data_IF_155059812128
#
_entry.id   IF_155059812128
#
_cell.length_a   1.000
_cell.length_b   1.000
_cell.length_c   1.000
_cell.angle_alpha   90.00
_cell.angle_beta   90.00
_cell.angle_gamma   90.00
#
_symmetry.space_group_name_H-M   'P 1'
#
loop_
_entity.id
_entity.type
_entity.pdbx_description
1 polymer ?
#
# COMPACT_ATOMS: atom_id res chain seq x y z
N UNK A 1 16.13 1.31 -11.26
CA UNK A 1 17.64 1.93 -11.98
C UNK A 1 17.21 3.36 -12.03
N UNK A 2 16.36 4.00 -12.96
CA UNK A 2 16.75 5.33 -13.57
C UNK A 2 16.79 6.28 -12.09
N UNK A 3 16.08 6.21 -10.78
CA UNK A 3 16.28 6.68 -9.70
C UNK A 3 17.39 6.60 -9.05
N UNK A 4 18.34 6.01 -9.04
CA UNK A 4 19.42 5.62 -7.88
C UNK A 4 20.40 5.84 -9.02
N UNK A 5 20.40 5.91 -10.61
CA UNK A 5 21.06 6.45 -11.57
C UNK A 5 21.11 8.57 -11.10
N UNK A 6 19.71 8.67 -10.53
CA UNK A 6 19.29 10.25 -11.50
C UNK A 6 19.93 10.72 -9.68
N UNK A 7 19.73 10.32 -8.66
CA UNK A 7 20.44 10.40 -7.40
C UNK A 7 21.82 10.58 -7.60
N UNK A 8 22.45 9.33 -8.03
CA UNK A 8 23.76 9.21 -8.24
C UNK A 8 24.95 10.53 -8.97
N UNK A 9 24.24 10.96 -10.24
CA UNK A 9 24.30 12.32 -11.16
C UNK A 9 23.89 13.37 -10.39
N UNK A 10 22.99 13.45 -10.07
CA UNK A 10 22.33 14.85 -9.51
C UNK A 10 21.73 14.60 -7.87
N UNK A 11 22.73 14.04 -6.85
CA UNK A 11 22.33 14.21 -5.33
C UNK A 11 21.85 15.64 -4.90
N UNK A 12 20.26 15.03 -4.32
CA UNK A 12 19.81 16.26 -3.51
C UNK A 12 21.10 17.18 -2.76
N UNK A 13 21.01 18.70 -3.51
CA UNK A 13 21.86 19.65 -3.37
C UNK A 13 22.15 20.35 -1.85
N UNK A 14 20.90 19.51 -0.61
CA UNK A 14 20.20 20.27 0.57
C UNK A 14 21.57 19.06 1.27
N UNK A 15 21.67 17.95 0.73
CA UNK A 15 22.98 16.76 1.12
C UNK A 15 24.15 17.38 1.20
N UNK A 16 24.67 17.81 0.50
CA UNK A 16 26.41 18.46 0.21
C UNK A 16 26.83 17.17 -0.09
N UNK A 17 26.15 16.02 -0.53
CA UNK A 17 27.65 15.52 -1.24
C UNK A 17 27.45 15.48 -2.78
N UNK A 18 28.77 15.54 -3.18
CA UNK A 18 29.41 15.92 -4.54
C UNK A 18 28.73 14.36 -5.34
N UNK A 19 28.04 14.94 -6.79
CA UNK A 19 27.92 14.12 -7.75
C UNK A 19 28.62 13.01 -8.25
N UNK A 20 28.51 11.62 -8.71
CA UNK A 20 29.35 11.13 -9.23
C UNK A 20 30.39 10.57 -7.88
N UNK A 21 30.22 10.42 -7.04
CA UNK A 21 31.18 9.93 -5.92
C UNK A 21 30.62 8.74 -5.24
N UNK A 22 31.80 8.15 -4.69
CA UNK A 22 31.07 6.89 -3.89
C UNK A 22 29.95 6.99 -2.99
N UNK A 23 30.14 8.24 -2.21
CA UNK A 23 29.36 8.84 -1.12
C UNK A 23 28.02 9.32 -2.18
N UNK A 24 27.73 9.53 -3.08
CA UNK A 24 26.75 9.87 -3.88
C UNK A 24 26.25 8.50 -4.23
N UNK A 25 26.47 7.36 -4.82
CA UNK A 25 26.50 6.48 -5.23
C UNK A 25 25.68 5.66 -4.21
N UNK A 26 26.46 5.46 -2.50
CA UNK A 26 25.52 5.31 -1.35
C UNK A 26 24.32 6.13 -0.98
N UNK A 27 23.99 7.47 -1.06
CA UNK A 27 23.12 7.93 -1.23
C UNK A 27 21.96 7.56 -1.55
N UNK A 28 22.45 7.60 -3.11
CA UNK A 28 21.34 7.35 -3.89
C UNK A 28 20.65 6.41 -3.36
N UNK A 29 20.95 4.73 -3.34
CA UNK A 29 20.32 3.60 -2.44
C UNK A 29 19.94 3.95 -1.68
N UNK A 30 20.13 4.59 -0.22
CA UNK A 30 19.87 4.67 1.19
C UNK A 30 18.29 5.93 0.51
N UNK A 31 18.46 6.87 -0.54
CA UNK A 31 17.33 7.56 -1.31
C UNK A 31 16.03 6.49 -1.70
N UNK A 32 16.75 5.72 -2.46
CA UNK A 32 15.12 5.06 -3.17
C UNK A 32 14.93 4.02 -1.99
N UNK A 33 15.84 3.21 -1.09
CA UNK A 33 14.85 2.12 -0.68
C UNK A 33 14.30 3.40 0.47
N UNK A 34 14.39 4.88 1.02
CA UNK A 34 13.22 4.97 1.77
C UNK A 34 11.98 5.60 1.15
N UNK A 35 12.33 5.58 -0.19
CA UNK A 35 11.20 6.01 -1.11
C UNK A 35 10.24 4.96 -1.10
N UNK A 36 11.04 3.44 -1.70
CA UNK A 36 10.06 2.25 -1.46
C UNK A 36 10.13 1.37 -0.58
N UNK A 37 11.06 1.93 0.65
CA UNK A 37 10.85 0.73 1.96
C UNK A 37 9.75 1.11 2.87
N UNK A 38 9.77 1.41 3.93
CA UNK A 38 8.91 1.44 5.14
C UNK A 38 7.90 2.64 5.15
N UNK A 39 8.42 3.71 4.71
CA UNK A 39 7.17 4.52 4.60
C UNK A 39 6.57 4.80 3.37
N UNK A 40 6.69 3.96 2.00
CA UNK A 40 5.24 3.97 1.13
C UNK A 40 4.39 2.67 1.73
N UNK A 41 5.10 1.44 2.61
CA UNK A 41 4.26 0.63 3.29
C UNK A 41 3.31 0.91 4.69
N UNK A 42 3.84 1.40 5.18
CA UNK A 42 3.34 2.10 6.06
C UNK A 42 2.23 3.10 5.74
N UNK A 43 1.96 3.89 4.87
CA UNK A 43 0.79 4.60 4.31
C UNK A 43 -0.34 3.30 3.82
N UNK A 44 0.16 1.83 3.24
CA UNK A 44 -0.77 1.29 3.32
C UNK A 44 -1.30 0.53 4.16
N UNK A 45 -0.56 0.68 5.14
CA UNK A 45 -0.53 0.04 6.69
C UNK A 45 -2.03 0.65 7.23
N UNK A 46 -2.26 2.06 7.32
CA UNK A 46 -3.25 2.82 8.03
C UNK A 46 -4.17 2.96 7.30
N UNK A 47 -4.25 2.47 5.93
CA UNK A 47 -5.72 2.44 5.47
C UNK A 47 -5.95 0.86 5.35
N UNK A 48 -5.11 -0.30 5.09
CA UNK A 48 -5.37 -1.53 5.19
C UNK A 48 -5.78 -2.01 6.14
N UNK A 49 -5.20 -1.65 7.18
CA UNK A 49 -5.45 -1.85 8.99
C UNK A 49 -6.66 -1.57 9.47
N UNK A 50 -6.70 -0.65 8.67
CA UNK A 50 -8.32 0.54 9.42
C UNK A 50 -9.54 -0.50 8.72
N UNK A 51 -9.10 -0.20 7.16
CA UNK A 51 -10.06 -1.45 6.48
C UNK A 51 -10.47 -2.56 7.37
N UNK A 52 -9.04 -3.34 7.69
CA UNK A 52 -9.54 -4.88 7.88
C UNK A 52 -10.26 -4.83 9.19
N UNK A 53 -10.12 -4.09 10.02
CA UNK A 53 -10.60 -3.40 11.72
C UNK A 53 -12.34 -3.48 11.49
N UNK A 54 -12.26 -2.40 10.93
CA UNK A 54 -13.62 -2.12 11.01
C UNK A 54 -14.28 -2.62 9.99
N UNK A 55 -14.16 -3.64 9.06
CA UNK A 55 -14.21 -4.67 7.94
C UNK A 55 -14.97 -5.90 9.19
N UNK A 56 -13.78 -6.59 9.32
CA UNK A 56 -13.48 -8.02 9.95
C UNK A 56 -13.99 -7.95 11.39
N UNK A 57 -13.42 -7.17 12.04
CA UNK A 57 -13.75 -6.99 13.53
C UNK A 57 -15.05 -5.94 13.86
N UNK A 58 -15.51 -5.08 13.20
CA UNK A 58 -16.32 -4.03 13.41
C UNK A 58 -17.95 -3.90 12.58
N UNK A 59 -17.54 -5.03 11.84
CA UNK A 59 -18.52 -5.54 10.84
C UNK A 59 -19.45 -4.67 9.68
N UNK A 60 -18.49 -3.68 9.65
CA UNK A 60 -18.77 -1.99 8.44
C UNK A 60 -18.45 -2.89 6.98
N UNK A 61 -18.92 -2.21 5.86
CA UNK A 61 -18.69 -2.55 4.58
C UNK A 61 -17.06 -2.53 4.54
N UNK A 62 -16.43 -3.02 3.15
CA UNK A 62 -15.13 -3.01 3.12
C UNK A 62 -15.06 -1.51 1.92
N UNK A 63 -15.17 -0.24 2.82
CA UNK A 63 -14.99 0.70 2.12
C UNK A 63 -13.93 2.18 3.18
N UNK A 64 -13.69 3.06 2.66
CA UNK A 64 -12.55 3.60 3.27
C UNK A 64 -13.55 4.96 4.62
N UNK A 65 -14.32 5.73 3.79
CA UNK A 65 -15.10 6.11 5.11
C UNK A 65 -15.04 5.56 6.04
N UNK A 66 -15.38 4.11 6.53
CA UNK A 66 -15.28 3.71 7.61
C UNK A 66 -14.30 3.85 8.70
N UNK A 67 -13.04 4.43 8.20
CA UNK A 67 -11.97 4.77 9.02
C UNK A 67 -12.24 5.81 9.76
N UNK A 68 -13.27 6.70 9.73
CA UNK A 68 -13.39 8.15 10.49
C UNK A 68 -14.18 7.83 11.26
N UNK A 69 -15.44 6.50 11.11
CA UNK A 69 -16.41 6.66 11.73
C UNK A 69 -16.09 6.76 13.75
N UNK A 70 -14.92 6.38 14.35
CA UNK A 70 -15.07 6.57 15.87
C UNK A 70 -14.67 7.89 16.28
N UNK A 71 -14.35 8.65 14.96
CA UNK A 71 -14.48 10.37 15.03
C UNK A 71 -15.42 11.02 15.33
N UNK A 72 -16.38 10.78 13.65
CA UNK A 72 -17.22 11.79 13.02
C UNK A 72 -18.58 11.21 13.60
N UNK A 73 -18.69 9.68 13.98
CA UNK A 73 -20.02 8.88 14.38
C UNK A 73 -20.83 8.71 13.03
N UNK A 74 -21.49 7.51 13.26
CA UNK A 74 -21.77 6.78 12.20
C UNK A 74 -22.77 7.77 11.29
N UNK A 75 -23.56 8.49 11.79
CA UNK A 75 -24.35 9.54 10.71
C UNK A 75 -23.78 10.77 9.71
N UNK A 76 -22.37 10.86 9.90
CA UNK A 76 -21.75 11.04 9.44
C UNK A 76 -21.19 10.60 8.36
N UNK A 77 -20.52 9.63 8.63
CA UNK A 77 -19.81 8.77 7.68
C UNK A 77 -20.65 7.97 6.24
N UNK A 78 -21.98 7.62 7.19
CA UNK A 78 -23.29 7.14 6.43
C UNK A 78 -23.82 8.52 5.25
N UNK A 79 -23.78 9.90 5.65
CA UNK A 79 -23.73 10.79 4.81
C UNK A 79 -22.59 11.55 3.80
N UNK A 80 -23.28 13.09 3.57
CA UNK A 80 -22.15 13.49 2.77
C UNK A 80 -20.90 13.47 2.41
N UNK A 81 -20.28 13.52 4.04
CA UNK A 81 -18.85 13.49 4.48
C UNK A 81 -18.37 12.42 3.84
N UNK A 82 -19.20 11.12 4.47
CA UNK A 82 -18.31 9.37 3.75
C UNK A 82 -18.44 9.54 2.06
N UNK A 83 -19.46 10.39 1.63
CA UNK A 83 -19.46 9.87 0.18
C UNK A 83 -18.21 11.07 -0.46
N UNK A 84 -17.90 12.04 0.40
CA UNK A 84 -17.13 12.83 -0.01
C UNK A 84 -15.53 12.24 0.22
N UNK A 85 -15.44 11.35 1.44
CA UNK A 85 -14.22 10.07 1.41
C UNK A 85 -14.12 9.25 0.14
N UNK A 86 -15.52 8.59 -0.07
CA UNK A 86 -15.11 7.52 -1.39
C UNK A 86 -15.05 8.03 -2.29
N UNK A 87 -15.46 9.58 -2.47
CA UNK A 87 -14.95 9.73 -4.20
C UNK A 87 -13.56 10.54 -3.83
N UNK A 88 -12.79 10.86 -2.97
CA UNK A 88 -11.81 11.42 -3.08
C UNK A 88 -10.58 10.16 -3.05
N UNK A 89 -11.40 8.80 -2.43
CA UNK A 89 -10.57 7.54 -2.68
C UNK A 89 -10.49 7.37 -4.03
N UNK A 90 -11.66 6.97 -4.61
CA UNK A 90 -11.91 6.70 -5.76
C UNK A 90 -11.06 7.36 -7.45
N UNK A 91 -11.33 8.69 -7.02
CA UNK A 91 -10.47 9.92 -7.79
C UNK A 91 -8.95 9.28 -7.48
N UNK A 92 -8.31 9.45 -6.73
CA UNK A 92 -7.09 9.32 -6.17
C UNK A 92 -6.38 7.91 -6.82
N UNK A 93 -7.91 6.72 -6.58
CA UNK A 93 -6.90 5.67 -7.07
C UNK A 93 -7.56 5.83 -8.75
N UNK A 94 -7.93 5.86 -9.07
CA UNK A 94 -7.97 6.62 -10.63
C UNK A 94 -7.06 7.06 -11.18
N UNK A 95 -6.28 7.88 -10.59
CA UNK A 95 -5.19 8.77 -11.21
C UNK A 95 -3.93 8.07 -10.87
N UNK A 96 -4.17 7.62 -9.49
CA UNK A 96 -3.01 6.77 -9.47
C UNK A 96 -2.64 5.31 -10.35
N UNK A 97 -3.23 4.88 -10.36
CA UNK A 97 -3.80 3.67 -11.26
C UNK A 97 -3.18 4.05 -13.33
N UNK A 98 -3.73 4.97 -13.59
CA UNK A 98 -3.73 5.93 -14.89
C UNK A 98 -1.83 6.55 -14.66
N UNK A 99 -1.36 7.09 -13.67
CA UNK A 99 -0.12 7.42 -13.56
C UNK A 99 1.01 6.37 -13.74
N UNK A 100 0.37 5.18 -13.41
CA UNK A 100 1.36 3.71 -13.17
C UNK A 100 1.40 3.17 -14.55
N UNK A 101 0.20 3.25 -15.33
CA UNK A 101 -0.13 2.49 -16.49
C UNK A 101 0.69 3.64 -17.69
N UNK A 102 1.07 5.01 -16.87
CA UNK A 102 1.86 6.15 -18.18
C UNK A 102 3.16 5.49 -18.17
N UNK A 103 3.53 5.42 -17.07
CA UNK A 103 4.90 4.84 -16.76
C UNK A 103 5.68 3.92 -17.58
N UNK A 104 4.15 2.43 -17.30
CA UNK A 104 4.53 0.95 -17.73
C UNK A 104 4.46 1.68 -19.60
N UNK A 105 3.51 1.97 -19.93
CA UNK A 105 3.47 2.25 -21.70
C UNK A 105 4.51 2.85 -22.68
N UNK A 106 5.11 3.99 -21.67
CA UNK A 106 6.30 4.62 -22.01
C UNK A 106 7.39 3.45 -21.62
N UNK A 107 7.53 2.78 -20.98
CA UNK A 107 8.62 2.08 -21.16
C UNK A 107 8.77 0.61 -22.12
N UNK A 108 7.37 0.16 -22.51
CA UNK A 108 7.31 -0.74 -23.22
C UNK A 108 7.50 0.08 -24.40
N UNK A 109 7.36 1.42 -24.91
CA UNK A 109 7.23 1.78 -26.36
C UNK A 109 8.63 2.10 -26.59
N UNK A 110 9.57 2.56 -25.16
CA UNK A 110 10.87 2.87 -25.43
C UNK A 110 11.67 1.66 -25.76
N UNK A 111 11.50 0.24 -24.80
CA UNK A 111 11.85 -1.21 -24.76
C UNK A 111 11.71 -1.65 -26.35
N UNK A 112 10.94 -1.46 -27.09
CA UNK A 112 10.49 -1.83 -28.32
C UNK A 112 11.01 -0.65 -29.72
N UNK A 113 11.14 0.59 -29.31
CA UNK A 113 12.25 1.33 -30.14
C UNK A 113 13.51 1.09 -29.55
N UNK A 114 14.14 0.76 -28.79
CA UNK A 114 15.16 -0.03 -28.32
C UNK A 114 16.29 -1.26 -29.14
N UNK A 115 14.66 -2.14 -28.92
CA UNK A 115 15.02 -3.38 -30.35
C UNK A 115 15.01 -2.80 -31.85
N UNK A 116 14.86 -1.87 -31.98
CA UNK A 116 14.81 -1.41 -33.86
C UNK A 116 13.19 -2.24 -34.48
N UNK A 117 12.02 -2.34 -33.06
CA UNK A 117 10.95 -3.36 -33.82
C UNK A 117 9.75 -1.93 -34.32
N UNK A 118 9.86 -0.72 -33.59
CA UNK A 118 8.82 0.09 -34.19
C UNK A 118 9.76 1.65 -33.67
N UNK A 119 9.05 2.16 -34.26
CA UNK A 119 9.33 4.10 -34.15
C UNK A 119 7.68 4.33 -33.29
N UNK A 120 8.63 4.62 -32.26
CA UNK A 120 7.34 5.56 -31.28
C UNK A 120 6.80 6.98 -32.02
N UNK A 121 5.25 6.89 -32.18
CA UNK A 121 4.52 8.15 -32.38
C UNK A 121 3.64 7.85 -31.54
N UNK A 122 2.95 9.30 -31.37
CA UNK A 122 1.67 9.64 -30.37
C UNK A 122 0.79 8.74 -30.96
N UNK A 123 0.26 7.78 -31.90
CA UNK A 123 -0.72 7.23 -32.56
C UNK A 123 -0.65 5.44 -32.01
N UNK A 124 1.15 5.17 -31.97
CA UNK A 124 1.43 3.99 -31.31
C UNK A 124 1.51 4.09 -29.66
N UNK A 125 1.36 5.02 -29.21
CA UNK A 125 1.19 5.18 -27.78
C UNK A 125 -0.26 5.30 -27.43
N UNK A 126 -1.38 5.60 -28.28
CA UNK A 126 -2.44 5.47 -28.59
C UNK A 126 -3.06 4.13 -28.93
N UNK A 127 -2.76 3.30 -29.80
CA UNK A 127 -3.11 2.03 -30.07
C UNK A 127 -2.43 0.93 -28.90
N UNK A 128 -1.41 1.61 -28.50
CA UNK A 128 -0.99 0.62 -27.27
C UNK A 128 -1.87 0.18 -25.99
N UNK A 129 -2.36 1.58 -26.04
CA UNK A 129 -3.34 1.78 -24.67
C UNK A 129 -4.58 1.08 -25.03
N UNK A 130 -4.85 1.37 -26.11
CA UNK A 130 -6.37 0.96 -26.23
C UNK A 130 -6.60 -0.79 -26.88
N UNK A 131 -5.10 -1.58 -26.82
CA UNK A 131 -4.75 -3.11 -27.02
C UNK A 131 -4.85 -3.62 -25.62
N UNK A 132 -4.13 -2.83 -24.79
CA UNK A 132 -3.95 -3.53 -23.44
C UNK A 132 -5.13 -2.86 -22.58
N UNK A 133 -5.79 -1.96 -22.59
CA UNK A 133 -7.30 -1.80 -22.23
C UNK A 133 -7.70 -2.62 -22.85
N UNK A 134 -8.04 -2.52 -23.91
CA UNK A 134 -8.82 -3.96 -24.45
C UNK A 134 -8.61 -5.60 -23.81
N UNK A 135 -7.30 -5.56 -23.67
CA UNK A 135 -6.67 -7.17 -23.11
C UNK A 135 -7.18 -7.20 -21.68
N UNK A 136 -7.19 -5.99 -20.90
CA UNK A 136 -7.71 -6.05 -19.37
C UNK A 136 -9.33 -5.95 -19.33
N UNK A 137 -9.91 -5.31 -20.38
CA UNK A 137 -11.49 -5.46 -20.22
C UNK A 137 -11.58 -6.81 -21.18
N UNK A 138 -11.33 -7.78 -21.81
CA UNK A 138 -11.74 -8.99 -22.04
C UNK A 138 -11.29 -10.13 -20.87
N UNK A 139 -10.03 -9.64 -19.69
CA UNK A 139 -10.19 -10.30 -18.74
C UNK A 139 -11.25 -10.26 -17.68
N UNK A 140 -11.76 -8.88 -17.72
CA UNK A 140 -12.97 -8.16 -16.65
C UNK A 140 -13.90 -9.38 -17.12
N UNK A 141 -14.41 -8.89 -18.71
CA UNK A 141 -15.42 -9.82 -19.09
C UNK A 141 -15.60 -11.04 -18.56
N UNK A 142 -14.52 -12.01 -19.46
CA UNK A 142 -14.52 -13.42 -19.06
C UNK A 142 -14.21 -14.03 -17.56
N UNK A 143 -14.28 -13.02 -16.47
CA UNK A 143 -14.58 -13.46 -15.56
C UNK A 143 -13.69 -14.54 -15.11
N UNK A 144 -12.44 -14.86 -15.87
CA UNK A 144 -11.20 -15.54 -14.97
C UNK A 144 -10.82 -15.53 -14.50
N UNK A 145 -11.04 -15.66 -13.05
CA UNK A 145 -10.35 -15.29 -11.78
C UNK A 145 -9.00 -16.60 -11.38
N UNK A 146 -9.17 -17.45 -12.42
CA UNK A 146 -8.31 -18.44 -12.42
C UNK A 146 -7.08 -17.68 -13.52
N UNK A 147 -7.06 -17.52 -14.54
CA UNK A 147 -6.70 -16.88 -15.77
C UNK A 147 -5.32 -15.70 -15.24
N UNK A 148 -6.41 -14.48 -14.55
CA UNK A 148 -5.35 -13.51 -13.96
C UNK A 148 -4.65 -14.38 -12.73
N UNK A 149 -4.79 -15.21 -11.86
CA UNK A 149 -4.07 -15.88 -11.11
C UNK A 149 -2.97 -16.44 -11.82
N UNK A 150 -3.17 -17.51 -13.06
CA UNK A 150 -1.96 -17.58 -13.47
C UNK A 150 -1.14 -16.80 -14.12
N UNK A 151 -1.78 -15.81 -14.57
CA UNK A 151 -0.99 -14.15 -15.48
C UNK A 151 0.36 -13.68 -14.09
N UNK A 152 -0.31 -13.39 -12.97
CA UNK A 152 0.33 -13.23 -12.23
C UNK A 152 1.56 -14.08 -11.26
N UNK A 153 1.44 -15.73 -11.34
CA UNK A 153 1.91 -16.14 -11.08
C UNK A 153 3.44 -16.24 -12.03
N UNK A 154 3.04 -16.37 -13.21
CA UNK A 154 3.55 -16.60 -14.59
C UNK A 154 4.82 -14.60 -14.52
N UNK A 155 3.88 -13.84 -14.44
CA UNK A 155 4.39 -12.87 -14.29
C UNK A 155 5.68 -12.60 -13.24
N UNK A 156 5.33 -12.77 -11.54
CA UNK A 156 6.31 -13.11 -10.32
C UNK A 156 7.19 -13.66 -10.97
N UNK A 157 7.24 -15.16 -11.93
CA UNK A 157 8.11 -16.00 -12.35
C UNK A 157 9.31 -15.95 -13.11
N UNK A 158 8.46 -14.73 -13.86
CA UNK A 158 9.53 -14.02 -15.14
C UNK A 158 10.45 -12.71 -14.60
N UNK A 159 9.78 -11.89 -13.75
CA UNK A 159 10.13 -11.11 -12.95
C UNK A 159 11.39 -11.65 -11.81
N UNK A 160 11.39 -12.63 -11.59
CA UNK A 160 11.79 -13.14 -10.06
C UNK A 160 13.30 -13.86 -11.10
N UNK A 161 13.22 -14.23 -12.39
CA UNK A 161 13.86 -15.33 -13.55
C UNK A 161 14.80 -13.98 -14.15
N UNK A 162 14.01 -12.99 -14.23
CA UNK A 162 15.57 -11.68 -14.66
C UNK A 162 16.11 -10.80 -13.32
N UNK A 163 15.52 -11.30 -12.01
CA UNK A 163 16.15 -10.38 -10.95
C UNK A 163 17.59 -11.65 -10.88
N UNK A 164 17.10 -12.78 -10.82
CA UNK A 164 18.17 -14.01 -10.88
C UNK A 164 19.25 -13.85 -11.79
N UNK A 165 18.51 -13.81 -13.08
CA UNK A 165 19.57 -13.87 -14.33
C UNK A 165 20.86 -12.47 -13.80
N UNK A 166 20.21 -11.18 -13.76
CA UNK A 166 21.49 -10.30 -13.68
C UNK A 166 21.41 -9.87 -12.04
N UNK A 167 21.41 -10.54 -10.92
CA UNK A 167 22.40 -10.71 -10.02
C UNK A 167 23.27 -11.91 -10.25
N UNK A 168 23.56 -13.55 -11.24
CA UNK A 168 23.70 -14.49 -11.79
C UNK A 168 24.90 -13.89 -12.69
N UNK A 169 24.47 -13.20 -13.55
CA UNK A 169 25.62 -12.83 -14.58
C UNK A 169 25.98 -11.16 -14.49
N UNK A 170 25.57 -10.21 -13.51
CA UNK A 170 26.30 -9.33 -12.83
C UNK A 170 27.03 -9.39 -11.92
N UNK A 171 27.49 -8.18 -11.32
CA UNK A 171 28.61 -8.18 -10.34
C UNK A 171 28.24 -8.67 -8.80
N UNK A 172 27.41 -10.17 -8.99
CA UNK A 172 27.06 -11.02 -7.97
C UNK A 172 27.81 -10.69 -6.05
N UNK A 173 29.50 -10.92 -6.32
CA UNK A 173 29.80 -10.30 -4.61
C UNK A 173 29.47 -9.20 -4.51
N UNK A 174 29.45 -7.95 -5.33
CA UNK A 174 28.87 -6.89 -5.14
C UNK A 174 27.91 -6.30 -4.92
N UNK A 175 26.66 -7.24 -5.62
CA UNK A 175 25.15 -7.17 -5.24
C UNK A 175 25.07 -7.60 -3.94
N UNK A 176 25.52 -9.10 -3.53
CA UNK A 176 25.38 -9.14 -1.88
C UNK A 176 25.91 -8.31 -1.05
N UNK A 177 27.00 -7.72 -0.98
CA UNK A 177 27.64 -6.84 -0.28
C UNK A 177 26.71 -5.77 -0.14
N UNK A 178 26.39 -5.07 -1.53
CA UNK A 178 25.56 -3.65 -1.65
C UNK A 178 24.53 -4.14 -0.75
N UNK A 179 23.35 -5.25 -1.19
CA UNK A 179 22.49 -5.45 -0.21
C UNK A 179 22.74 -5.14 1.21
N UNK A 180 23.31 -5.83 1.94
CA UNK A 180 23.66 -6.00 2.92
C UNK A 180 23.88 -4.15 3.77
N UNK A 181 24.96 -3.52 2.91
CA UNK A 181 25.03 -2.28 3.15
C UNK A 181 23.84 -0.82 2.78
N UNK A 182 23.37 -1.33 1.99
CA UNK A 182 22.42 -0.64 1.92
C UNK A 182 21.21 -0.49 2.88
N UNK A 183 20.90 -1.85 3.25
CA UNK A 183 19.85 -2.10 4.78
C UNK A 183 20.63 -1.11 5.55
N UNK A 184 21.66 -1.62 5.55
CA UNK A 184 22.25 -0.96 7.19
C UNK A 184 22.66 1.08 6.84
N UNK A 185 22.40 1.23 5.93
CA UNK A 185 22.94 2.93 5.61
C UNK A 185 21.52 3.36 5.41
N UNK A 186 20.27 2.71 4.67
CA UNK A 186 18.89 2.93 5.10
C UNK A 186 18.27 3.08 7.07
N UNK A 187 18.78 2.16 7.54
CA UNK A 187 18.91 2.36 8.80
C UNK A 187 19.11 3.15 9.53
N UNK A 188 20.13 3.90 9.22
CA UNK A 188 21.10 4.50 9.74
C UNK A 188 20.73 6.14 9.10
N UNK A 189 20.03 5.93 7.93
CA UNK A 189 19.82 7.40 7.24
C UNK A 189 18.39 8.01 7.89
N UNK A 190 17.29 6.62 8.12
CA UNK A 190 16.15 6.55 8.49
C UNK A 190 15.53 8.43 9.23
N UNK A 191 16.26 8.40 10.28
CA UNK A 191 15.52 9.49 11.47
C UNK A 191 15.47 10.57 10.39
N UNK A 192 17.03 10.70 9.70
CA UNK A 192 17.18 12.19 9.02
C UNK A 192 16.25 12.49 7.69
N UNK A 193 16.23 11.31 6.69
CA UNK A 193 14.89 11.13 6.11
C UNK A 193 13.78 11.49 6.25
N UNK A 194 13.16 11.03 6.94
CA UNK A 194 11.80 11.02 7.45
C UNK A 194 11.79 12.49 7.99
N UNK A 195 12.24 13.15 8.51
CA UNK A 195 12.15 14.20 8.65
C UNK A 195 12.87 15.70 7.75
N UNK A 196 13.00 15.40 6.90
CA UNK A 196 13.43 16.36 6.26
C UNK A 196 12.48 17.01 5.08
N UNK A 197 13.01 18.74 5.21
CA UNK A 197 11.66 19.55 4.92
C UNK A 197 12.81 20.53 3.70
N UNK A 198 13.96 20.40 4.33
CA UNK A 198 14.99 21.39 3.02
C UNK A 198 14.48 22.40 3.15
N UNK A 199 14.24 23.57 3.88
CA UNK A 199 14.03 25.07 3.66
C UNK A 199 15.06 26.02 3.30
N UNK A 200 16.08 25.72 3.17
CA UNK A 200 17.66 26.38 2.60
C UNK A 200 17.60 25.96 0.91
N UNK A 201 16.95 24.78 0.14
CA UNK A 201 16.92 24.05 -0.67
C UNK A 201 15.95 24.81 -1.89
N UNK A 202 16.17 25.47 -2.82
CA UNK A 202 15.54 25.54 -3.72
C UNK A 202 15.68 25.15 -4.88
N UNK A 203 16.09 23.93 -5.05
CA UNK A 203 16.76 23.16 -6.50
C UNK A 203 15.22 22.36 -6.56
N UNK A 204 14.24 22.70 -6.21
CA UNK A 204 13.10 21.54 -6.37
C UNK A 204 12.93 19.83 -6.24
N UNK A 205 14.06 19.40 -5.84
CA UNK A 205 14.72 18.46 -5.69
C UNK A 205 13.34 17.40 -4.97
N UNK A 206 12.86 17.76 -3.58
CA UNK A 206 11.47 17.36 -2.93
C UNK A 206 10.25 17.24 -3.72
N UNK A 207 10.08 18.03 -4.82
CA UNK A 207 8.91 18.18 -5.33
C UNK A 207 9.42 16.75 -6.41
N UNK A 208 10.11 17.14 -6.91
CA UNK A 208 10.26 15.28 -8.41
C UNK A 208 10.34 14.44 -7.55
N UNK A 209 10.93 14.31 -6.50
CA UNK A 209 10.97 13.09 -5.99
C UNK A 209 10.21 12.69 -4.91
N UNK A 210 10.74 12.85 -3.85
CA UNK A 210 10.23 12.46 -2.09
C UNK A 210 8.38 12.85 -2.15
N UNK A 211 8.18 14.20 -2.06
CA UNK A 211 6.74 14.56 -2.18
C UNK A 211 5.96 13.81 -3.54
N UNK A 212 6.42 13.92 -4.81
CA UNK A 212 6.05 13.69 -5.72
C UNK A 212 5.63 11.49 -5.23
N UNK A 213 6.77 10.88 -5.07
CA UNK A 213 6.32 9.42 -4.42
C UNK A 213 5.14 9.52 -3.31
N UNK A 214 5.40 10.53 -2.39
CA UNK A 214 4.23 10.34 -1.00
C UNK A 214 2.55 10.16 -1.95
N UNK A 215 2.71 11.38 -2.68
CA UNK A 215 1.50 11.79 -3.49
C UNK A 215 1.05 10.38 -4.03
N UNK A 216 2.05 9.87 -4.75
CA UNK A 216 1.25 8.26 -5.51
C UNK A 216 0.85 7.24 -4.61
N UNK A 217 1.95 6.87 -3.72
CA UNK A 217 1.76 6.02 -2.75
C UNK A 217 0.65 6.15 -1.86
N UNK A 218 -0.19 7.67 -1.63
CA UNK A 218 -1.34 7.71 -1.11
C UNK A 218 -2.42 7.95 -2.08
N UNK A 219 -2.40 8.41 -3.21
CA UNK A 219 -3.47 7.90 -4.16
C UNK A 219 -3.73 6.10 -4.30
N UNK A 220 -2.76 5.89 -4.05
CA UNK A 220 -3.20 4.33 -4.04
C UNK A 220 -3.36 3.78 -3.11
N UNK A 221 -3.61 4.59 -1.43
CA UNK A 221 -3.26 3.83 -0.65
C UNK A 221 -5.03 3.21 -0.07
N UNK A 222 -6.02 3.79 -0.93
CA UNK A 222 -7.44 2.79 -1.07
C UNK A 222 -7.12 1.51 -1.87
N UNK A 223 -6.53 1.19 -2.62
CA UNK A 223 -6.32 0.10 -4.02
C UNK A 223 -5.44 -0.79 -2.90
N UNK A 224 -4.20 -0.47 -2.45
CA UNK A 224 -3.46 -1.28 -2.04
C UNK A 224 -3.97 -1.98 -0.04
N UNK A 225 -4.61 -1.28 0.19
CA UNK A 225 -5.43 -0.85 1.51
C UNK A 225 -6.38 -2.26 1.72
N UNK A 226 -6.94 -2.14 0.90
CA UNK A 226 -7.98 -2.83 0.32
C UNK A 226 -7.80 -4.06 -0.35
N UNK A 227 -6.52 -4.16 -0.81
CA UNK A 227 -6.35 -5.90 -1.12
C UNK A 227 -5.47 -6.53 -0.18
N UNK A 228 -4.71 -5.25 0.52
CA UNK A 228 -4.55 -5.99 1.78
C UNK A 228 -5.22 -6.94 2.72
N UNK A 229 -6.26 -5.21 3.12
CA UNK A 229 -7.35 -5.87 4.33
C UNK A 229 -8.32 -7.72 3.82
N UNK A 230 -8.36 -7.53 2.67
CA UNK A 230 -8.91 -8.57 1.98
C UNK A 230 -8.33 -10.31 2.62
N UNK A 231 -6.73 -10.22 2.10
CA UNK A 231 -5.70 -12.07 2.40
C UNK A 231 -5.70 -11.27 3.86
N UNK A 232 -5.73 -10.49 4.60
CA UNK A 232 -5.16 -10.34 5.97
C UNK A 232 -6.38 -10.92 6.79
N UNK A 233 -7.59 -11.23 6.29
CA UNK A 233 -8.83 -12.29 7.34
C UNK A 233 -8.04 -12.70 8.81
N UNK A 234 -8.34 -12.83 10.16
CA UNK A 234 -7.85 -13.76 10.94
C UNK A 234 -6.45 -13.39 11.06
N UNK A 235 -5.82 -12.63 11.05
CA UNK A 235 -4.50 -11.90 11.30
C UNK A 235 -4.19 -11.19 12.24
N UNK A 236 -3.52 -11.87 13.31
CA UNK A 236 -3.32 -10.09 14.18
C UNK A 236 -3.35 -8.58 13.76
N UNK A 237 -3.07 -7.80 14.55
CA UNK A 237 -2.73 -6.83 14.46
C UNK A 237 -1.04 -6.74 13.88
N UNK A 238 -0.60 -7.43 14.70
CA UNK A 238 1.43 -7.27 15.00
C UNK A 238 1.97 -8.35 13.39
N UNK A 239 1.06 -9.16 13.55
CA UNK A 239 1.33 -10.11 12.02
C UNK A 239 1.60 -9.28 10.89
N UNK A 240 0.14 -8.37 10.71
CA UNK A 240 -0.46 -7.26 9.95
C UNK A 240 0.71 -6.50 9.54
N UNK A 241 0.94 -5.85 10.69
CA UNK A 241 2.00 -4.69 10.14
C UNK A 241 3.15 -5.25 10.27
N UNK A 242 3.77 -5.97 11.07
CA UNK A 242 5.65 -6.91 10.56
C UNK A 242 4.84 -6.84 9.32
N UNK A 243 4.59 -7.96 8.79
CA UNK A 243 4.44 -8.44 7.61
C UNK A 243 4.41 -7.29 6.00
N UNK A 244 2.99 -6.43 6.21
CA UNK A 244 3.34 -5.19 5.17
C UNK A 244 3.94 -4.67 4.98
N UNK A 245 4.93 -4.03 5.97
CA UNK A 245 6.10 -3.41 6.24
C UNK A 245 7.27 -4.31 5.89
N UNK A 246 7.46 -5.20 6.34
CA UNK A 246 9.34 -5.96 6.48
C UNK A 246 9.21 -6.40 4.67
N UNK A 247 8.05 -7.19 4.56
CA UNK A 247 7.74 -8.31 3.35
C UNK A 247 8.39 -7.60 2.00
N UNK A 248 7.61 -6.26 2.39
CA UNK A 248 7.64 -5.79 0.30
C UNK A 248 8.96 -5.08 0.34
N UNK A 249 9.52 -4.49 2.04
CA UNK A 249 10.80 -3.28 1.77
C UNK A 249 11.88 -4.26 1.61
N UNK A 250 12.09 -5.25 2.14
CA UNK A 250 13.02 -6.06 1.67
C UNK A 250 13.11 -6.96 0.12
N UNK A 251 12.21 -7.30 0.00
CA UNK A 251 11.87 -7.61 -1.31
C UNK A 251 12.42 -6.30 -2.80
N UNK A 252 11.60 -5.27 -2.43
CA UNK A 252 12.44 -3.66 -3.22
C UNK A 252 13.83 -3.14 -3.13
N UNK A 253 14.20 -3.26 -1.74
CA UNK A 253 15.59 -3.03 -0.90
C UNK A 253 16.55 -4.57 -2.46
N UNK A 254 16.26 -5.84 -2.01
CA UNK A 254 17.14 -6.64 -3.14
C UNK A 254 16.87 -5.97 -5.01
N UNK A 255 15.58 -5.75 -5.19
CA UNK A 255 15.03 -5.03 -6.58
C UNK A 255 16.03 -4.56 -6.78
N UNK A 256 16.01 -3.14 -6.44
CA UNK A 256 16.69 -1.94 -6.51
C UNK A 256 18.58 -1.83 -6.27
N UNK A 257 18.89 -3.17 -5.42
CA UNK A 257 20.23 -3.43 -5.50
C UNK A 257 20.46 -4.51 -6.86
N UNK A 258 19.82 -5.11 -6.68
CA UNK A 258 20.38 -5.98 -8.17
C UNK A 258 20.17 -5.09 -9.97
N UNK A 259 19.48 -4.13 -9.45
CA UNK A 259 19.23 -3.59 -10.85
C UNK A 259 19.75 -1.75 -10.93
N UNK A 260 20.19 -1.28 -9.37
CA UNK A 260 19.67 0.10 -9.43
C UNK A 260 21.40 -0.21 -8.99
N UNK A 261 22.07 -0.81 -8.47
CA UNK A 261 23.49 -0.99 -8.02
C UNK A 261 24.43 -1.49 -9.10
N UNK A 262 24.28 -2.71 -10.20
CA UNK A 262 24.39 -3.00 -11.58
C UNK A 262 24.70 -1.64 -12.17
N UNK A 263 23.94 -0.47 -12.48
CA UNK A 263 23.18 0.59 -12.96
C UNK A 263 24.67 1.46 -12.90
N UNK A 264 24.64 1.57 -11.50
CA UNK A 264 25.58 2.84 -10.47
C UNK A 264 26.80 2.24 -10.84
N UNK A 265 27.10 0.81 -10.49
CA UNK A 265 28.58 0.52 -11.04
C UNK A 265 29.21 0.30 -12.43
N UNK A 266 28.15 0.27 -13.38
CA UNK A 266 28.26 0.25 -15.23
C UNK A 266 28.38 1.51 -15.09
N UNK A 267 27.81 2.62 -14.49
CA UNK A 267 27.82 4.00 -15.04
C UNK A 267 29.44 4.75 -14.56
N UNK A 268 29.72 4.16 -12.98
CA UNK A 268 30.75 4.61 -12.45
C UNK A 268 32.37 3.72 -13.32
N UNK A 269 32.19 2.59 -13.93
CA UNK A 269 32.99 2.06 -14.60
C UNK A 269 33.48 2.26 -16.08
N UNK A 270 31.86 2.50 -16.31
CA UNK A 270 32.22 2.52 -17.90
C UNK A 270 31.33 4.09 -18.77
N UNK A 271 30.97 4.29 -17.64
CA UNK A 271 29.88 5.99 -18.32
C UNK A 271 28.97 5.71 -19.48
N UNK A 272 28.80 4.33 -19.85
CA UNK A 272 27.83 4.35 -20.60
C UNK A 272 26.17 4.33 -20.52
N UNK A 273 25.49 4.48 -19.21
CA UNK A 273 24.49 4.27 -19.10
C UNK A 273 23.41 5.98 -19.59
N UNK A 274 24.26 6.45 -19.50
CA UNK A 274 23.43 8.09 -19.95
C UNK A 274 23.46 8.36 -21.34
N UNK A 275 21.96 8.89 -21.86
CA UNK A 275 21.66 9.49 -22.71
C UNK A 275 22.29 11.02 -22.94
N UNK A 276 23.16 11.35 -23.65
CA UNK A 276 23.24 12.78 -24.12
C UNK A 276 23.89 13.58 -22.65
N UNK A 277 24.53 12.80 -21.78
CA UNK A 277 24.93 13.21 -19.95
C UNK A 277 23.48 13.09 -19.36
N UNK A 278 22.71 12.46 -19.29
CA UNK A 278 21.19 12.51 -18.79
C UNK A 278 20.80 10.80 -18.71
N UNK A 279 20.44 10.59 -17.48
CA UNK A 279 19.52 9.41 -17.19
C UNK A 279 18.07 9.34 -18.00
N UNK A 280 17.95 8.25 -18.93
CA UNK A 280 17.04 8.31 -19.63
C UNK A 280 15.96 7.34 -18.98
N UNK A 281 14.70 7.63 -18.37
CA UNK A 281 14.10 6.85 -17.31
C UNK A 281 13.18 5.97 -18.09
N UNK A 282 13.51 5.55 -19.43
CA UNK A 282 12.61 4.69 -20.17
C UNK A 282 13.52 3.75 -20.71
N UNK A 283 14.31 3.82 -20.96
CA UNK A 283 15.69 3.05 -21.82
C UNK A 283 16.64 2.49 -21.06
N UNK A 284 17.14 3.19 -19.87
CA UNK A 284 18.03 2.73 -18.74
C UNK A 284 17.94 1.34 -18.77
N UNK A 285 16.44 0.47 -18.10
CA UNK A 285 16.62 -1.00 -18.15
C UNK A 285 17.31 -1.71 -19.15
N UNK A 286 16.80 -1.25 -20.54
CA UNK A 286 17.50 -2.41 -21.56
C UNK A 286 18.71 -1.74 -22.01
N UNK A 287 19.34 -0.97 -21.96
CA UNK A 287 20.54 -0.47 -21.64
C UNK A 287 21.68 -1.20 -20.92
N UNK A 288 21.00 -1.53 -19.18
CA UNK A 288 21.70 -2.56 -18.51
C UNK A 288 21.85 -3.63 -19.25
N UNK A 289 20.69 -4.11 -19.67
CA UNK A 289 20.28 -5.55 -20.04
C UNK A 289 21.29 -5.79 -21.08
N UNK A 290 21.18 -4.86 -22.29
CA UNK A 290 22.44 -4.84 -23.26
C UNK A 290 24.02 -5.31 -22.93
N UNK A 291 24.35 -4.88 -21.68
CA UNK A 291 25.80 -5.31 -21.47
C UNK A 291 25.69 -6.46 -20.51
N UNK A 292 24.91 -7.28 -20.21
CA UNK A 292 25.01 -8.42 -20.22
C UNK A 292 24.35 -9.25 -21.18
N UNK A 293 25.58 -10.93 -21.20
CA UNK A 293 25.01 -12.16 -22.07
C UNK A 293 23.69 -12.05 -22.74
N UNK A 294 23.32 -12.33 -23.60
CA UNK A 294 22.13 -12.59 -24.38
C UNK A 294 20.87 -11.10 -24.03
N UNK A 295 21.30 -9.86 -23.90
CA UNK A 295 20.91 -8.29 -23.84
C UNK A 295 19.75 -8.33 -24.81
N UNK A 296 19.77 -8.66 -25.88
CA UNK A 296 17.99 -8.77 -26.20
C UNK A 296 17.18 -9.64 -26.29
N UNK A 297 17.46 -11.14 -25.82
CA UNK A 297 16.22 -11.67 -25.02
C UNK A 297 15.54 -11.70 -23.84
N UNK A 298 16.73 -10.74 -22.72
CA UNK A 298 16.39 -10.25 -21.56
C UNK A 298 15.35 -9.12 -21.54
N UNK A 299 15.70 -8.49 -23.42
CA UNK A 299 14.82 -7.12 -22.96
C UNK A 299 13.45 -7.55 -23.40
N UNK A 300 13.60 -8.66 -24.30
CA UNK A 300 11.93 -9.01 -24.68
C UNK A 300 11.14 -9.49 -23.42
N UNK A 301 12.10 -10.04 -22.55
CA UNK A 301 11.55 -10.34 -21.45
C UNK A 301 11.22 -9.71 -20.68
N UNK A 302 12.01 -8.32 -20.76
CA UNK A 302 11.83 -7.06 -19.33
C UNK A 302 10.46 -6.71 -20.25
N UNK A 303 10.47 -6.64 -21.43
CA UNK A 303 9.16 -6.20 -21.96
C UNK A 303 7.96 -7.03 -21.73
N UNK A 304 7.32 -8.47 -21.79
CA UNK A 304 6.80 -9.11 -21.45
C UNK A 304 6.61 -9.28 -19.69
N UNK A 305 7.35 -8.75 -18.77
CA UNK A 305 7.00 -8.53 -17.43
C UNK A 305 6.01 -7.35 -17.04
N UNK A 306 6.58 -6.11 -18.17
CA UNK A 306 5.92 -4.89 -17.84
C UNK A 306 4.11 -5.10 -18.35
N UNK A 307 4.35 -5.81 -19.20
CA UNK A 307 2.80 -5.95 -20.29
C UNK A 307 1.94 -6.46 -19.39
N UNK A 308 2.95 -7.74 -18.71
CA UNK A 308 2.13 -8.78 -17.56
C UNK A 308 1.79 -7.87 -16.30
N UNK A 309 2.58 -6.94 -15.72
CA UNK A 309 2.50 -6.18 -14.87
C UNK A 309 1.25 -5.27 -14.96
N UNK A 310 1.52 -4.05 -16.53
CA UNK A 310 0.30 -3.76 -16.47
C UNK A 310 -0.91 -4.18 -16.63
N UNK A 311 -1.56 -5.14 -17.47
CA UNK A 311 -2.46 -5.79 -17.47
C UNK A 311 -2.80 -6.35 -15.86
N UNK A 312 -2.15 -7.23 -15.15
CA UNK A 312 -2.53 -7.64 -13.78
C UNK A 312 -3.05 -6.12 -12.67
N UNK A 313 -2.08 -5.35 -12.58
CA UNK A 313 -2.35 -4.10 -12.50
C UNK A 313 -3.57 -3.05 -12.83
N UNK A 314 -4.08 -3.15 -13.63
CA UNK A 314 -5.36 -2.51 -14.73
C UNK A 314 -6.82 -3.57 -13.80
N UNK A 315 -6.48 -4.95 -14.57
CA UNK A 315 -7.71 -5.85 -13.59
C UNK A 315 -7.92 -5.79 -12.23
N UNK A 316 -6.52 -5.33 -11.33
CA UNK A 316 -7.24 -5.44 -9.93
C UNK A 316 -7.58 -4.00 -9.55
N UNK A 317 -7.16 -3.00 -10.16
CA UNK A 317 -7.33 -1.59 -9.86
C UNK A 317 -8.49 -1.56 -10.58
N UNK A 318 -8.93 -1.19 -11.06
CA UNK A 318 -10.46 -1.54 -11.79
C UNK A 318 -11.41 -2.06 -10.70
N UNK A 319 -10.97 -3.71 -10.43
CA UNK A 319 -11.92 -4.22 -9.31
C UNK A 319 -12.03 -3.32 -7.90
N UNK A 320 -11.27 -2.64 -7.67
CA UNK A 320 -11.16 -2.19 -6.32
C UNK A 320 -11.70 -0.86 -6.50
N UNK A 321 -11.75 -0.27 -7.47
CA UNK A 321 -12.56 0.73 -7.89
C UNK A 321 -13.91 0.35 -7.58
N UNK A 322 -14.27 -0.27 -8.88
CA UNK A 322 -15.55 -0.84 -8.77
C UNK A 322 -16.06 -1.00 -7.61
N UNK A 323 -15.46 -2.44 -6.50
CA UNK A 323 -15.90 -2.35 -4.85
C UNK A 323 -16.32 -0.91 -4.50
N UNK A 324 -15.33 0.06 -4.24
CA UNK A 324 -15.55 1.32 -3.36
C UNK A 324 -16.94 2.06 -3.83
N UNK A 325 -17.22 1.52 -5.28
CA UNK A 325 -17.67 2.76 -5.96
C UNK A 325 -19.50 2.03 -5.62
N UNK A 326 -19.60 0.59 -5.38
CA UNK A 326 -20.52 -0.05 -5.00
C UNK A 326 -20.62 0.56 -3.35
N UNK A 327 -20.15 0.85 -3.06
CA UNK A 327 -20.12 1.10 -1.38
C UNK A 327 -19.75 0.33 -0.30
N UNK A 328 -18.35 -0.98 -1.12
CA UNK A 328 -17.84 -1.73 -0.45
C UNK A 328 -18.49 -3.60 -1.26
N UNK A 329 -19.42 -3.31 -1.67
CA UNK A 329 -20.05 -4.84 -2.25
C UNK A 329 -18.65 -5.46 -2.61
N UNK A 330 -18.74 -6.83 -2.44
CA UNK A 330 -17.52 -7.51 -2.81
C UNK A 330 -17.55 -7.75 -4.48
N UNK A 331 -19.37 -8.64 -4.62
CA UNK A 331 -19.41 -8.99 -6.40
C UNK A 331 -19.90 -7.70 -6.93
N UNK A 332 -19.50 -6.50 -7.01
CA UNK A 332 -19.86 -5.83 -8.06
C UNK A 332 -20.42 -6.02 -9.50
N UNK A 333 -21.42 -5.80 -10.65
CA UNK A 333 -21.65 -6.01 -11.91
C UNK A 333 -20.49 -6.20 -12.79
N UNK A 334 -20.00 -7.03 -13.28
CA UNK A 334 -19.20 -7.29 -14.51
C UNK A 334 -19.32 -5.65 -15.49
N UNK A 335 -20.62 -5.15 -15.34
CA UNK A 335 -20.44 -3.48 -16.29
C UNK A 335 -19.98 -2.34 -15.93
N UNK A 336 -20.19 -2.40 -14.72
CA UNK A 336 -19.18 -1.03 -13.45
C UNK A 336 -17.70 -1.05 -13.62
N UNK A 337 -17.61 -2.83 -13.53
CA UNK A 337 -15.71 -2.87 -13.67
C UNK A 337 -15.56 -2.94 -15.33
N UNK A 338 -15.96 -3.00 -16.07
CA UNK A 338 -15.40 -2.76 -17.41
C UNK A 338 -15.83 -1.12 -17.84
N UNK A 339 -16.50 -0.40 -16.98
CA UNK A 339 -16.53 1.24 -17.53
C UNK A 339 -15.09 1.57 -16.45
N UNK A 340 -14.77 1.10 -15.31
CA UNK A 340 -13.54 1.61 -14.78
C UNK A 340 -12.27 1.20 -15.66
N UNK A 341 -12.27 -0.12 -15.98
CA UNK A 341 -11.25 -0.26 -16.41
C UNK A 341 -11.10 0.72 -18.28
N UNK A 342 -11.99 0.82 -18.85
CA UNK A 342 -12.02 1.35 -19.70
C UNK A 342 -11.94 3.03 -19.32
N UNK A 343 -12.32 3.80 -18.40
CA UNK A 343 -12.19 5.17 -17.83
C UNK A 343 -10.79 5.40 -17.45
N UNK A 344 -9.94 4.63 -16.50
CA UNK A 344 -8.76 4.18 -16.21
C UNK A 344 -7.91 3.87 -17.65
N UNK A 345 -8.12 3.29 -18.79
CA UNK A 345 -7.53 3.45 -19.82
C UNK A 345 -7.14 4.85 -20.55
N UNK A 346 -8.66 5.44 -20.39
CA UNK A 346 -8.93 6.65 -21.39
C UNK A 346 -8.17 7.59 -20.47
N UNK A 347 -8.42 7.70 -19.54
CA UNK A 347 -7.43 8.55 -18.45
C UNK A 347 -6.17 8.97 -18.73
N UNK A 348 -5.39 7.07 -18.40
CA UNK A 348 -3.87 7.44 -19.33
C UNK A 348 -3.58 7.85 -20.38
N UNK A 349 -4.47 7.79 -21.48
CA UNK A 349 -4.06 8.20 -22.75
C UNK A 349 -4.31 9.64 -22.30
N UNK A 350 -5.62 9.95 -22.24
CA UNK A 350 -5.81 11.73 -22.49
C UNK A 350 -4.09 12.76 -21.48
N UNK A 351 -3.71 12.21 -19.98
CA UNK A 351 -2.67 12.41 -19.56
C UNK A 351 -1.45 12.19 -20.20
N UNK A 352 -1.15 10.73 -20.87
CA UNK A 352 -0.23 11.12 -22.10
C UNK A 352 -0.18 11.86 -23.14
N UNK A 353 -1.05 11.77 -23.87
CA UNK A 353 -1.47 12.87 -25.26
C UNK A 353 -1.35 14.46 -24.82
N UNK A 354 -2.38 14.71 -23.66
CA UNK A 354 -2.51 16.08 -23.40
C UNK A 354 -0.80 16.56 -22.69
N UNK A 355 -0.01 15.67 -21.91
CA UNK A 355 1.35 16.40 -21.67
C UNK A 355 2.10 16.64 -22.81
N UNK A 356 2.45 15.56 -23.50
CA UNK A 356 3.16 15.64 -24.96
C UNK A 356 4.34 15.57 -24.46
N UNK A 357 5.21 16.23 -24.52
CA UNK A 357 7.08 16.04 -24.36
C UNK A 357 6.77 16.03 -22.16
N UNK A 358 5.75 16.09 -21.81
CA UNK A 358 5.58 16.77 -20.31
C UNK A 358 4.46 16.02 -19.94
N UNK A 359 4.02 14.89 -20.46
CA UNK A 359 3.30 13.53 -19.64
C UNK A 359 3.60 13.20 -18.38
N UNK A 360 4.82 12.75 -18.36
CA UNK A 360 5.47 12.66 -16.69
C UNK A 360 4.90 13.48 -15.76
N UNK A 361 4.79 15.17 -16.06
CA UNK A 361 4.64 15.84 -14.96
C UNK A 361 3.22 16.22 -14.93
N UNK A 362 2.42 16.00 -16.11
CA UNK A 362 0.76 15.77 -16.04
C UNK A 362 0.50 14.76 -15.15
N UNK A 363 0.93 13.95 -15.52
CA UNK A 363 0.58 12.70 -14.33
C UNK A 363 0.90 12.54 -13.02
N UNK A 364 2.27 13.10 -12.61
CA UNK A 364 2.45 13.25 -11.53
C UNK A 364 1.93 14.33 -10.84
N UNK A 365 1.64 15.51 -11.73
CA UNK A 365 0.82 16.30 -10.68
C UNK A 365 -0.87 15.84 -10.73
N UNK A 366 -1.27 15.31 -10.87
CA UNK A 366 -2.54 15.01 -10.93
C UNK A 366 -2.48 13.76 -9.41
N UNK A 367 -1.28 13.26 -9.17
CA UNK A 367 -1.28 12.04 -8.42
C UNK A 367 -1.31 12.82 -7.37
N UNK A 368 -0.13 14.12 -7.14
CA UNK A 368 -0.39 15.04 -5.86
C UNK A 368 -1.11 15.23 -5.97
N UNK A 369 -2.05 16.03 -6.79
CA UNK A 369 -3.26 16.91 -6.18
C UNK A 369 -4.65 16.10 -5.70
N UNK A 370 -4.78 15.02 -6.11
CA UNK A 370 -5.06 13.99 -5.57
C UNK A 370 -5.11 13.23 -4.14
N UNK A 371 -3.73 12.87 -3.97
CA UNK A 371 -3.58 12.24 -2.62
C UNK A 371 -3.60 13.69 -1.62
N UNK A 372 -3.32 15.06 -1.73
CA UNK A 372 -3.34 16.07 -0.88
C UNK A 372 -4.33 15.56 0.04
N UNK A 373 -6.17 15.90 -0.57
CA UNK A 373 -6.81 16.05 0.74
C UNK A 373 -7.06 14.30 0.79
N UNK A 374 -6.51 13.11 -0.04
CA UNK A 374 -7.00 12.17 0.85
C UNK A 374 -5.35 11.86 1.93
N UNK A 375 -4.62 12.77 2.09
CA UNK A 375 -3.41 12.72 2.98
C UNK A 375 -4.60 13.11 4.36
N UNK A 376 -4.76 14.26 4.36
CA UNK A 376 -5.99 14.53 5.95
C UNK A 376 -6.90 13.35 5.97
N UNK A 377 -7.40 12.76 5.08
CA UNK A 377 -8.71 11.69 5.78
C UNK A 377 -7.60 10.87 5.91
N UNK A 378 -6.51 10.29 5.88
CA UNK A 378 -5.81 9.47 6.17
C UNK A 378 -5.13 9.77 7.92
N UNK A 379 -4.68 11.48 8.50
CA UNK A 379 -4.21 11.83 9.32
C UNK A 379 -5.15 11.59 10.49
N UNK A 380 -6.34 12.01 9.92
CA UNK A 380 -8.04 11.56 11.03
C UNK A 380 -8.18 10.58 11.01
N UNK A 381 -7.88 9.11 9.85
CA UNK A 381 -8.30 7.90 10.23
C UNK A 381 -7.06 7.25 11.48
N UNK A 382 -5.60 7.68 11.46
CA UNK A 382 -4.91 7.36 12.47
C UNK A 382 -5.61 7.63 13.85
N UNK A 383 -5.57 8.87 14.18
CA UNK A 383 -5.80 9.36 15.33
C UNK A 383 -7.59 8.66 15.65
N UNK A 384 -8.54 8.34 14.46
CA UNK A 384 -9.85 7.31 14.52
C UNK A 384 -9.41 5.87 15.21
N UNK A 385 -8.03 5.12 14.39
CA UNK A 385 -8.13 4.18 14.89
C UNK A 385 -7.37 4.11 16.19
N UNK A 386 -6.72 4.82 16.61
CA UNK A 386 -6.47 4.74 18.04
C UNK A 386 -7.00 5.00 19.24
N UNK A 387 -8.20 6.22 19.19
CA UNK A 387 -9.50 5.73 19.83
C UNK A 387 -10.07 4.33 19.78
N UNK A 388 -10.15 3.45 18.60
CA UNK A 388 -10.82 2.89 18.43
C UNK A 388 -10.13 1.48 19.06
N UNK A 389 -8.71 1.60 18.91
CA UNK A 389 -8.22 0.45 19.73
C UNK A 389 -8.02 0.49 21.07
N UNK A 390 -7.92 1.70 21.67
CA UNK A 390 -8.09 2.36 23.36
C UNK A 390 -9.59 1.75 23.63
N UNK A 391 -10.61 1.86 23.43
CA UNK A 391 -11.94 1.62 23.75
C UNK A 391 -11.91 -0.39 23.28
N UNK A 392 -11.43 -1.17 22.50
CA UNK A 392 -11.15 -2.21 22.33
C UNK A 392 -10.96 -2.73 23.92
N UNK A 393 -9.16 -2.30 24.19
CA UNK A 393 -8.62 -2.23 24.96
C UNK A 393 -8.91 -2.54 25.99
N UNK A 394 -10.06 -1.32 26.38
CA UNK A 394 -10.91 -0.88 27.87
C UNK A 394 -12.22 -1.87 27.67
N UNK A 395 -12.71 -2.13 26.40
CA UNK A 395 -13.92 -2.71 26.74
C UNK A 395 -13.40 -4.69 26.72
N UNK A 396 -12.19 -4.80 26.59
CA UNK A 396 -11.54 -6.39 26.54
C UNK A 396 -11.96 -7.24 27.91
N UNK A 397 -12.81 -8.30 27.61
CA UNK A 397 -13.73 -8.75 28.94
C UNK A 397 -12.14 -9.23 29.92
N UNK A 398 -12.10 -8.55 31.16
CA UNK A 398 -11.26 -8.83 32.10
C UNK A 398 -11.71 -10.32 32.34
N UNK A 399 -10.85 -11.11 32.19
CA UNK A 399 -10.86 -12.84 33.20
C UNK A 399 -10.87 -12.61 34.24
N UNK A 400 -11.75 -12.22 34.99
CA UNK A 400 -11.93 -12.25 36.57
C UNK A 400 -11.35 -13.62 36.82
N UNK A 401 -10.52 -13.58 37.29
CA UNK A 401 -9.70 -14.75 38.11
C UNK A 401 -10.70 -14.52 39.19
N UNK A 402 -11.38 -15.31 39.63
CA UNK A 402 -12.09 -15.12 41.16
C UNK A 402 -11.96 -16.12 41.34
N UNK A 403 -10.51 -16.12 42.34
CA UNK A 403 -10.08 -17.04 43.33
C UNK A 403 -11.25 -17.00 44.07
N UNK A 404 -11.98 -18.56 44.66
CA UNK A 404 -12.73 -18.88 45.64
C UNK A 404 -12.04 -18.35 46.80
N UNK A 405 -12.66 -17.63 47.96
CA UNK A 405 -11.81 -17.71 49.10
C UNK A 405 -11.35 -18.70 49.74
N UNK A 406 -10.31 -19.31 49.87
CA UNK A 406 -9.68 -20.39 50.50
C UNK A 406 -10.66 -20.60 52.03
N UNK A 407 -11.84 -21.61 51.56
CA UNK A 407 -11.98 -21.73 52.75
C UNK A 407 -10.67 -22.76 53.62
N UNK A 408 -10.19 -22.00 54.71
CA UNK A 408 -9.58 -22.96 55.49
C UNK A 408 -8.68 -24.52 55.66
N UNK A 409 -7.59 -24.42 54.12
CA UNK A 409 -7.77 -26.05 54.19
C UNK A 409 -5.95 -25.72 54.60
N UNK A 410 -5.59 -25.48 55.77
CA UNK A 410 -4.46 -26.49 56.47
C UNK A 410 -3.86 -27.19 55.89
N UNK A 411 -2.70 -27.08 55.18
CA UNK A 411 -2.03 -27.71 54.23
C UNK A 411 -0.89 -27.23 53.57
N UNK A 412 0.13 -26.37 53.76
CA UNK A 412 1.33 -26.25 53.47
C UNK A 412 1.75 -27.34 52.22
N UNK A 413 1.76 -26.85 51.13
CA UNK A 413 2.48 -27.09 49.84
C UNK A 413 2.93 -25.94 48.64
N UNK A 414 4.03 -25.61 49.05
CA UNK A 414 4.91 -24.76 48.42
C UNK A 414 5.21 -25.46 47.20
N UNK A 415 4.27 -24.77 45.94
CA UNK A 415 4.51 -25.10 44.39
C UNK A 415 5.26 -23.93 44.21
N UNK A 416 6.86 -24.75 43.61
CA UNK A 416 7.43 -23.12 42.91
C UNK A 416 7.09 -23.19 41.03
N UNK A 417 6.22 -21.97 41.01
CA UNK A 417 5.83 -21.68 39.44
C UNK A 417 7.00 -21.40 39.05
N UNK A 418 7.22 -21.98 38.04
CA UNK A 418 8.19 -21.71 36.54
C UNK A 418 7.71 -20.60 35.92
N UNK A 419 8.11 -19.62 35.99
CA UNK A 419 8.40 -18.20 35.28
C UNK A 419 7.82 -18.17 34.00
N UNK A 420 6.59 -17.56 34.33
CA UNK A 420 5.46 -17.18 32.60
C UNK A 420 5.93 -15.75 32.28
N UNK A 421 7.42 -15.58 32.09
CA UNK A 421 7.95 -14.21 31.57
C UNK A 421 7.91 -14.30 30.02
N UNK A 422 7.22 -14.85 29.27
CA UNK A 422 7.58 -14.13 28.31
C UNK A 422 6.16 -14.37 26.84
N UNK A 423 5.19 -14.21 27.89
CA UNK A 423 3.93 -14.12 27.80
C UNK A 423 3.49 -12.64 28.26
N UNK A 424 3.67 -11.42 28.13
CA UNK A 424 2.85 -10.23 28.04
C UNK A 424 1.43 -10.13 28.38
N UNK A 425 0.49 -11.33 29.04
CA UNK A 425 -0.78 -11.27 28.82
C UNK A 425 -0.90 -12.11 30.40
N UNK A 426 -1.06 -11.05 31.34
CA UNK A 426 -1.90 -10.84 32.19
C UNK A 426 -1.66 -9.44 32.92
N UNK A 427 -2.03 -8.76 32.36
CA UNK A 427 -2.14 -7.25 33.14
C UNK A 427 -3.15 -7.34 34.27
N UNK A 428 -2.80 -7.86 35.39
CA UNK A 428 -4.17 -7.71 36.39
C UNK A 428 -3.96 -5.88 36.83
N UNK A 429 -4.85 -5.31 36.38
CA UNK A 429 -5.58 -3.80 36.19
C UNK A 429 -6.44 -3.89 37.47
N UNK A 430 -5.94 -3.14 38.45
CA UNK A 430 -7.21 -2.81 39.59
C UNK A 430 -8.18 -1.68 38.81
N UNK A 431 -9.44 -2.41 39.38
CA UNK A 431 -10.61 -1.78 39.12
C UNK A 431 -11.33 -0.83 40.25
N UNK A 432 -11.53 -0.11 39.61
CA UNK A 432 -11.84 1.43 40.43
C UNK A 432 -13.09 0.73 41.10
N UNK A 433 -13.36 0.80 42.56
CA UNK A 433 -14.75 0.47 42.72
C UNK A 433 -16.35 0.76 42.62
N UNK A 434 -16.13 2.27 41.71
CA UNK A 434 -17.53 2.32 41.03
C UNK A 434 -17.63 1.94 40.11
N UNK A 435 -16.71 1.12 39.35
CA UNK A 435 -17.30 0.59 38.12
C UNK A 435 -18.20 -0.55 37.65
N UNK A 436 -18.30 -1.39 38.81
CA UNK A 436 -18.83 -2.91 39.14
C UNK A 436 -20.21 -2.37 40.17
N UNK A 437 -21.29 -3.30 39.31
CA UNK A 437 -22.58 -3.90 40.21
C UNK A 437 -22.25 -5.16 40.67
N UNK A 438 -22.20 -5.28 41.86
CA UNK A 438 -22.44 -7.08 42.32
C UNK A 438 -23.99 -6.89 42.58
N UNK A 439 -24.54 -8.25 41.61
CA UNK A 439 -25.81 -8.44 42.12
C UNK A 439 -26.46 -9.23 43.53
N UNK A 440 -26.91 -8.26 44.28
CA UNK A 440 -27.34 -8.43 45.47
C UNK A 440 -27.56 -10.38 45.69
N UNK A 441 -28.46 -10.67 45.05
CA UNK A 441 -29.08 -12.30 44.80
C UNK A 441 -27.87 -13.37 44.30
N UNK A 442 -27.39 -12.96 43.28
CA UNK A 442 -26.52 -13.96 42.33
C UNK A 442 -24.93 -13.78 42.96
N UNK A 443 -24.20 -12.67 43.62
CA UNK A 443 -22.95 -12.51 43.63
C UNK A 443 -22.67 -12.14 42.09
N UNK A 444 -23.62 -12.35 40.95
CA UNK A 444 -22.95 -11.46 39.66
C UNK A 444 -22.58 -10.37 39.30
N UNK A 445 -21.34 -10.29 38.90
CA UNK A 445 -20.41 -8.62 38.90
C UNK A 445 -20.65 -8.31 37.33
N UNK A 446 -21.25 -7.49 37.04
CA UNK A 446 -21.38 -6.57 36.02
C UNK A 446 -20.61 -5.50 36.34
N UNK A 447 -19.67 -5.04 35.34
CA UNK A 447 -18.18 -4.45 34.91
C UNK A 447 -19.18 -3.72 34.23
N UNK A 448 -19.42 -2.34 34.28
CA UNK A 448 -20.05 -1.37 33.50
C UNK A 448 -18.69 -1.31 32.15
N UNK A 449 -18.95 -1.34 31.27
CA UNK A 449 -18.33 -1.35 30.12
C UNK A 449 -18.30 0.09 29.59
N UNK A 450 -17.18 0.77 29.43
CA UNK A 450 -16.87 1.97 28.80
C UNK A 450 -17.64 2.66 27.77
N UNK A 451 -18.00 3.64 27.58
CA UNK A 451 -18.89 3.75 26.76
C UNK A 451 -18.24 4.02 24.99
N UNK A 452 -18.84 3.32 24.35
CA UNK A 452 -18.71 2.66 22.93
C UNK A 452 -18.30 4.22 21.97
N UNK A 453 -17.65 4.70 21.61
CA UNK A 453 -17.93 5.75 20.54
C UNK A 453 -18.59 5.01 19.51
N UNK A 454 -19.02 4.41 18.69
CA UNK A 454 -19.93 3.97 17.99
C UNK A 454 -21.38 3.40 18.09
N UNK A 455 -21.84 3.33 19.44
CA UNK A 455 -23.41 3.38 20.08
C UNK A 455 -23.56 4.39 20.57
N UNK A 456 -23.63 5.44 18.85
CA UNK A 456 -25.00 6.44 18.65
C UNK A 456 -26.84 6.42 19.54
N UNK A 457 -26.67 6.40 21.18
CA UNK A 457 -27.90 6.05 21.30
C UNK A 457 -29.08 5.79 19.99
N UNK A 458 -29.73 4.38 20.66
CA UNK A 458 -31.00 4.23 20.28
C UNK A 458 -32.12 4.25 18.98
N UNK A 459 -32.25 3.22 18.21
CA UNK A 459 -33.42 3.41 17.92
C UNK A 459 -34.39 2.36 18.66
N UNK A 460 -35.73 2.92 19.11
CA UNK A 460 -36.96 3.08 18.90
C UNK A 460 -37.28 1.42 18.27
N UNK A 461 -36.86 -0.19 19.28
CA UNK A 461 -38.14 -1.08 18.30
C UNK A 461 -38.62 -1.39 19.30
N UNK A 462 -39.80 -0.91 19.94
CA UNK A 462 -40.50 -1.76 21.05
C UNK A 462 -42.16 -1.01 20.06
N UNK A 463 -42.25 -0.98 19.47
CA UNK A 463 -43.64 -0.99 18.73
C UNK A 463 -43.62 -2.07 17.49
N UNK A 464 -44.16 -3.13 17.88
CA UNK A 464 -45.27 -3.85 17.20
C UNK A 464 -45.06 -5.32 17.44
N UNK A 465 -45.98 -6.11 17.61
CA UNK A 465 -46.32 -7.56 17.89
C UNK A 465 -46.12 -7.94 19.47
N UNK A 466 -47.21 -7.61 20.16
CA UNK A 466 -48.08 -8.47 20.74
C UNK A 466 -49.71 -7.92 21.06
N UNK A 467 -50.88 -7.81 20.55
CA UNK A 467 -51.97 -8.31 20.82
C UNK A 467 -53.07 -8.73 20.13
N UNK A 468 -53.53 -9.73 19.36
CA UNK A 468 -54.13 -10.64 19.42
C UNK A 468 -54.33 -12.21 19.94
N UNK A 469 -55.28 -12.91 20.76
CA UNK A 469 -55.20 -13.82 21.20
C UNK A 469 -56.16 -13.80 22.55
N UNK A 470 -57.44 -13.17 22.65
CA UNK A 470 -57.99 -13.88 23.52
C UNK A 470 -59.53 -13.61 22.93
N UNK A 471 -60.04 -15.14 22.74
CA UNK A 471 -61.43 -15.29 22.75
C UNK A 471 -62.04 -15.08 24.15
N UNK A 472 -63.09 -14.35 24.13
CA UNK A 472 -64.41 -15.65 24.60
C UNK A 472 -65.82 -14.46 25.01
N UNK A 473 -66.53 -14.58 24.39
CA UNK A 473 -68.41 -14.70 25.55
C UNK A 473 -68.34 -13.19 26.09
N UNK A 474 -69.28 -12.42 25.65
CA UNK A 474 -70.92 -12.68 25.73
C UNK A 474 -71.82 -11.35 25.16
#
# INVERSE_FOLDING_TARGET
MAEPLSHYLRPPRSRGVPALTDAAANQAMALTVFHWGLHAWAIYVVVGLGMAYMTYRRGRPLSVRWLLEPVVGRGRVEGALGHAVDVIAIVGTLFGVATSLGFGITQIASGLEYLGWIRVDNWWMVGMIAAITATATASVVSGVSKGLKWLSNINMALAAALALFVLLLGPTLFLLQSWVQNLGGYVQSLPQFMLRTAPFSHDGWLGDWTIFYWGWWISWAPFVGMFIARISRGRTIREFIGAVLLVPTVIASLWFTIFGDSALLRQRNNGDMLVNGAVDTNTSLFRLLDGLPIGAITSVLAVLVIVFFFVTSSDSGSLVIDILSAGGELDPPKLTRVYWAVLEGVAAAVLLLIGGAGSLTALRTAAIATALPFSIVMVVACYAMTKAFHFDLAATPRLLHVTVPDVVAAGNRRRHDISATLSGLIAVRDVDSGTYIVHPDTGALTVTAPPDPLDDHVFESDRHVTRRNTTSSR
#
